data_IF_958518279427
#
_entry.id   IF_958518279427
#
_cell.length_a   1.000
_cell.length_b   1.000
_cell.length_c   1.000
_cell.angle_alpha   90.00
_cell.angle_beta   90.00
_cell.angle_gamma   90.00
#
_symmetry.space_group_name_H-M   'P 1'
#
loop_
_entity.id
_entity.type
_entity.pdbx_description
1 polymer ?
#
# COMPACT_ATOMS: atom_id res chain seq x y z
N UNK A 1 -17.01 -13.85 -52.43
CA UNK A 1 -17.40 -15.20 -51.52
C UNK A 1 -17.84 -14.34 -50.30
N UNK A 2 -19.09 -14.46 -49.79
CA UNK A 2 -19.39 -13.79 -48.92
C UNK A 2 -19.50 -14.97 -47.00
N UNK A 3 -18.76 -14.70 -46.62
CA UNK A 3 -18.85 -15.27 -45.40
C UNK A 3 -19.68 -15.12 -44.20
N UNK A 4 -20.77 -15.21 -43.66
CA UNK A 4 -21.91 -15.04 -42.57
C UNK A 4 -21.57 -15.38 -41.37
N UNK A 5 -21.57 -14.13 -40.61
CA UNK A 5 -21.54 -13.84 -38.90
C UNK A 5 -22.62 -14.68 -38.54
N UNK A 6 -22.28 -15.37 -37.78
CA UNK A 6 -23.55 -15.69 -36.73
C UNK A 6 -23.70 -15.29 -35.18
N UNK A 7 -24.50 -14.49 -35.28
CA UNK A 7 -24.72 -14.09 -33.60
C UNK A 7 -25.39 -14.91 -33.07
N UNK A 8 -25.14 -15.21 -31.93
CA UNK A 8 -25.29 -16.19 -30.81
C UNK A 8 -26.47 -15.36 -30.00
N UNK A 9 -27.09 -15.20 -29.74
CA UNK A 9 -28.00 -14.44 -28.42
C UNK A 9 -28.51 -15.27 -27.44
N UNK A 10 -27.64 -15.07 -26.55
CA UNK A 10 -27.53 -15.86 -24.76
C UNK A 10 -28.86 -15.17 -24.32
N UNK A 11 -29.44 -15.87 -23.89
CA UNK A 11 -30.84 -15.14 -22.90
C UNK A 11 -30.75 -15.31 -21.75
N UNK A 12 -30.68 -14.04 -20.76
CA UNK A 12 -30.32 -14.24 -19.76
C UNK A 12 -31.86 -14.47 -18.81
N UNK A 13 -31.89 -16.03 -18.07
CA UNK A 13 -33.09 -15.92 -17.41
C UNK A 13 -33.12 -15.57 -16.24
N UNK A 14 -33.96 -14.51 -15.79
CA UNK A 14 -34.60 -14.00 -14.45
C UNK A 14 -34.85 -15.08 -13.52
N UNK A 15 -34.20 -15.64 -12.31
CA UNK A 15 -35.48 -16.24 -11.80
C UNK A 15 -35.91 -14.94 -10.12
N UNK A 16 -37.09 -14.89 -10.45
CA UNK A 16 -37.28 -14.03 -8.95
C UNK A 16 -38.09 -15.35 -7.90
N UNK A 17 -37.38 -15.45 -6.96
CA UNK A 17 -37.48 -16.18 -5.69
C UNK A 17 -38.70 -15.30 -4.57
N UNK A 18 -39.74 -15.25 -4.78
CA UNK A 18 -40.71 -15.23 -3.84
C UNK A 18 -41.07 -15.92 -2.41
N UNK A 19 -40.27 -15.70 -1.45
CA UNK A 19 -40.49 -16.08 -0.19
C UNK A 19 -41.75 -15.30 0.51
N UNK A 20 -42.33 -16.38 1.19
CA UNK A 20 -43.97 -15.76 1.78
C UNK A 20 -43.13 -15.27 3.34
N UNK A 21 -43.95 -14.24 3.76
CA UNK A 21 -44.08 -13.72 4.85
C UNK A 21 -45.33 -14.51 6.23
N UNK A 22 -44.29 -15.69 7.05
CA UNK A 22 -45.32 -16.21 7.47
C UNK A 22 -44.95 -15.20 9.25
N UNK A 23 -46.31 -14.49 10.04
CA UNK A 23 -46.12 -14.11 11.02
C UNK A 23 -46.50 -15.19 12.05
N UNK A 24 -45.65 -15.03 13.19
CA UNK A 24 -45.88 -15.60 14.53
C UNK A 24 -45.84 -14.18 15.84
N UNK A 25 -46.71 -14.10 16.21
CA UNK A 25 -46.79 -13.14 17.24
C UNK A 25 -46.94 -14.20 18.50
N UNK A 26 -46.46 -14.22 19.57
CA UNK A 26 -46.26 -14.63 20.42
C UNK A 26 -45.56 -13.65 22.05
N UNK A 27 -46.59 -13.09 22.69
CA UNK A 27 -46.29 -12.47 23.91
C UNK A 27 -46.13 -13.38 24.85
N UNK A 28 -45.03 -12.99 25.68
CA UNK A 28 -45.29 -13.44 27.12
C UNK A 28 -44.39 -12.21 27.95
N UNK A 29 -44.58 -12.02 28.88
CA UNK A 29 -44.32 -10.87 29.66
C UNK A 29 -43.18 -11.96 30.58
N UNK A 30 -42.02 -11.82 31.20
CA UNK A 30 -41.58 -11.87 32.03
C UNK A 30 -40.45 -10.89 32.51
N UNK A 31 -40.73 -10.18 33.90
CA UNK A 31 -39.55 -9.39 34.34
C UNK A 31 -38.44 -10.48 34.88
N UNK A 32 -36.93 -9.87 33.93
CA UNK A 32 -35.78 -10.47 34.72
C UNK A 32 -35.17 -9.27 34.31
N UNK A 33 -34.31 -8.61 35.07
CA UNK A 33 -33.60 -7.47 34.64
C UNK A 33 -32.11 -8.57 33.96
N UNK A 34 -31.71 -8.07 33.17
CA UNK A 34 -30.11 -8.72 32.64
C UNK A 34 -29.24 -7.77 33.78
N UNK A 35 -28.57 -8.84 33.70
CA UNK A 35 -26.83 -8.29 34.73
C UNK A 35 -26.15 -7.49 33.51
N UNK A 36 -26.17 -6.75 33.24
CA UNK A 36 -25.15 -6.11 32.41
C UNK A 36 -23.50 -6.62 32.69
N UNK A 37 -22.58 -7.45 31.97
CA UNK A 37 -21.36 -7.98 32.17
C UNK A 37 -20.98 -6.26 31.30
N UNK A 38 -20.62 -5.44 31.88
CA UNK A 38 -19.58 -4.34 30.98
C UNK A 38 -18.62 -5.05 30.45
N UNK A 39 -18.32 -4.74 29.14
CA UNK A 39 -17.21 -4.88 28.49
C UNK A 39 -16.21 -3.61 28.90
N UNK A 40 -15.81 -3.53 29.93
CA UNK A 40 -15.04 -2.63 30.11
C UNK A 40 -13.37 -2.45 29.88
N UNK A 41 -13.18 -3.18 28.84
CA UNK A 41 -11.89 -3.36 28.30
C UNK A 41 -11.69 -2.06 27.48
N UNK A 42 -12.99 -1.95 26.65
CA UNK A 42 -12.86 -0.82 25.44
C UNK A 42 -12.77 0.67 25.92
N UNK A 43 -13.79 0.86 26.75
CA UNK A 43 -14.00 1.97 27.57
C UNK A 43 -12.45 2.92 28.26
N UNK A 44 -12.03 1.84 29.02
CA UNK A 44 -10.96 2.52 29.65
C UNK A 44 -9.49 2.77 28.78
N UNK A 45 -9.44 2.43 27.54
CA UNK A 45 -8.70 2.59 26.29
C UNK A 45 -8.93 3.88 25.87
N UNK A 46 -10.39 4.04 25.77
CA UNK A 46 -10.76 5.26 25.25
C UNK A 46 -10.84 6.36 26.31
N UNK A 47 -10.80 6.22 27.53
CA UNK A 47 -10.77 7.55 28.49
C UNK A 47 -9.05 7.71 28.91
N UNK A 48 -8.02 6.42 28.12
CA UNK A 48 -6.52 6.78 29.14
C UNK A 48 -6.36 7.56 27.63
N UNK A 49 -6.72 7.64 26.41
CA UNK A 49 -6.44 8.48 25.09
C UNK A 49 -6.47 9.53 25.44
N UNK A 50 -7.74 9.87 25.93
CA UNK A 50 -8.39 11.27 26.05
C UNK A 50 -7.72 11.96 26.91
N UNK A 51 -7.24 11.31 27.96
CA UNK A 51 -6.52 11.69 29.37
C UNK A 51 -4.94 12.44 29.19
N UNK A 52 -4.37 12.35 27.42
CA UNK A 52 -2.74 12.41 27.22
C UNK A 52 -3.10 13.24 26.12
N UNK A 53 -4.17 13.38 25.21
CA UNK A 53 -4.28 14.55 24.42
C UNK A 53 -3.04 13.78 23.15
N UNK A 54 -3.44 12.24 23.08
CA UNK A 54 -2.71 11.77 22.08
C UNK A 54 -3.49 11.39 20.73
N UNK A 55 -3.46 12.33 19.44
CA UNK A 55 -4.39 11.91 18.34
C UNK A 55 -4.93 10.37 18.18
N UNK A 56 -5.58 10.15 17.57
CA UNK A 56 -5.61 8.75 17.16
C UNK A 56 -4.78 8.57 16.33
N UNK A 57 -4.34 9.31 15.27
CA UNK A 57 -3.74 9.84 13.75
C UNK A 57 -2.43 9.55 14.28
N UNK A 58 -1.43 10.05 15.48
CA UNK A 58 -0.66 9.73 15.66
C UNK A 58 -0.01 8.17 16.57
N UNK A 59 -1.37 7.27 16.79
CA UNK A 59 -1.11 6.28 17.46
C UNK A 59 -1.21 5.25 15.89
N UNK A 60 -1.76 5.34 15.08
CA UNK A 60 -2.22 4.76 14.23
C UNK A 60 -0.96 5.07 13.15
N UNK A 61 0.25 5.82 12.88
CA UNK A 61 1.53 6.17 12.33
C UNK A 61 2.40 5.48 13.22
N UNK A 62 2.28 5.59 14.45
CA UNK A 62 3.56 5.02 15.38
C UNK A 62 3.35 3.27 14.82
N UNK A 63 2.03 2.83 15.06
CA UNK A 63 2.06 1.67 14.84
C UNK A 63 2.75 0.84 13.40
N UNK A 64 1.98 1.69 12.12
CA UNK A 64 2.40 1.33 11.05
C UNK A 64 3.98 1.36 10.55
N UNK A 65 4.59 2.36 11.87
CA UNK A 65 6.15 2.52 11.38
C UNK A 65 7.17 1.28 12.17
N UNK A 66 6.04 0.85 13.40
CA UNK A 66 6.62 0.00 14.29
C UNK A 66 6.20 -1.25 13.20
N UNK A 67 5.27 -1.59 12.34
CA UNK A 67 5.44 -2.94 11.03
C UNK A 67 6.76 -2.56 10.55
N UNK A 68 6.77 -1.53 9.85
CA UNK A 68 8.17 -1.43 8.88
C UNK A 68 8.61 -1.70 9.00
N UNK A 69 9.46 -1.02 10.76
CA UNK A 69 10.75 -1.57 11.03
C UNK A 69 11.16 -3.21 11.32
N UNK A 70 9.93 -3.64 12.04
CA UNK A 70 10.10 -5.42 11.97
C UNK A 70 10.12 -5.83 10.61
N UNK A 71 9.10 -5.69 9.41
CA UNK A 71 9.39 -6.15 8.28
C UNK A 71 10.85 -6.10 7.34
N UNK A 72 11.13 -4.56 7.61
CA UNK A 72 12.99 -4.76 7.20
C UNK A 72 13.47 -5.31 7.73
N UNK A 73 13.66 -5.27 8.96
CA UNK A 73 14.81 -6.32 9.79
C UNK A 73 14.41 -7.77 9.52
N UNK A 74 13.36 -8.18 9.71
CA UNK A 74 13.33 -9.77 8.74
C UNK A 74 13.66 -10.05 7.46
N UNK A 75 13.58 -8.96 6.66
CA UNK A 75 13.76 -9.36 5.53
C UNK A 75 14.84 -8.89 4.59
N UNK A 76 15.56 -8.10 6.01
CA UNK A 76 17.19 -8.19 5.70
C UNK A 76 17.74 -8.68 6.56
N UNK A 77 17.36 -9.77 7.43
CA UNK A 77 18.54 -10.23 8.65
C UNK A 77 19.22 -10.84 8.43
N UNK A 78 19.82 -11.78 6.96
CA UNK A 78 20.70 -12.38 6.78
C UNK A 78 21.95 -11.20 6.11
N UNK A 79 21.88 -10.20 5.78
CA UNK A 79 22.55 -8.78 5.30
C UNK A 79 23.18 -8.93 6.67
N UNK A 80 22.18 -7.98 7.85
CA UNK A 80 22.11 -7.60 8.78
C UNK A 80 23.37 -9.03 9.59
N UNK A 81 22.88 -10.05 9.90
CA UNK A 81 23.78 -11.43 10.41
C UNK A 81 25.34 -11.43 9.87
N UNK A 82 25.20 -10.95 8.69
CA UNK A 82 26.52 -11.19 7.77
C UNK A 82 27.72 -9.96 7.66
N UNK A 83 27.26 -8.74 8.28
CA UNK A 83 27.60 -7.95 8.21
C UNK A 83 27.45 -6.89 6.65
N UNK A 84 26.85 -7.18 6.29
CA UNK A 84 26.83 -6.52 5.09
C UNK A 84 26.00 -5.54 4.62
N UNK A 85 24.75 -5.44 5.46
CA UNK A 85 24.19 -4.40 5.98
C UNK A 85 24.74 -3.49 7.45
N UNK A 86 25.75 -2.21 7.13
CA UNK A 86 25.71 -1.91 8.19
C UNK A 86 24.46 -0.73 8.84
N UNK A 87 25.01 -0.44 10.15
CA UNK A 87 23.62 0.56 10.36
C UNK A 87 23.66 1.59 9.95
N UNK A 88 24.83 2.39 9.42
CA UNK A 88 24.29 3.53 8.62
C UNK A 88 23.29 3.39 7.55
N UNK A 89 23.21 2.37 7.01
CA UNK A 89 22.59 2.13 5.73
C UNK A 89 21.44 2.14 6.15
N UNK A 90 20.76 1.24 7.38
CA UNK A 90 19.48 0.73 8.08
C UNK A 90 18.72 2.05 8.16
N UNK A 91 18.06 2.80 7.01
CA UNK A 91 17.19 3.98 7.19
C UNK A 91 16.33 3.98 5.93
N UNK A 92 15.08 4.59 6.53
CA UNK A 92 13.96 3.78 5.38
C UNK A 92 13.05 5.40 6.30
N UNK A 93 12.21 5.77 4.59
CA UNK A 93 10.99 6.78 4.37
C UNK A 93 10.01 5.49 3.85
N UNK A 94 9.21 6.07 4.37
CA UNK A 94 7.85 5.72 3.53
C UNK A 94 7.03 6.80 3.22
N UNK A 95 5.94 6.04 2.51
CA UNK A 95 4.73 6.93 2.33
C UNK A 95 3.62 5.53 1.64
N UNK A 96 2.13 5.92 1.97
CA UNK A 96 0.80 4.98 1.80
C UNK A 96 0.33 5.72 0.61
N UNK A 97 0.11 4.74 -0.62
CA UNK A 97 -0.89 5.10 -1.58
C UNK A 97 -1.96 4.00 -2.12
N UNK A 98 -3.09 4.29 -2.46
CA UNK A 98 -4.00 3.05 -2.78
C UNK A 98 -3.94 3.25 -4.33
N UNK A 99 -2.93 2.28 -4.82
CA UNK A 99 -2.45 2.45 -6.17
C UNK A 99 -3.78 1.33 -7.20
N UNK A 100 -4.50 0.30 -6.57
CA UNK A 100 -5.61 -0.50 -7.12
C UNK A 100 -7.31 0.26 -7.44
N UNK A 101 -7.42 1.33 -6.05
CA UNK A 101 -8.63 1.81 -6.21
C UNK A 101 -9.82 0.81 -5.40
N UNK A 102 -8.68 -0.03 -4.31
CA UNK A 102 -10.04 -0.82 -3.57
C UNK A 102 -9.73 -0.54 -2.24
N UNK A 103 -9.37 0.48 -1.77
CA UNK A 103 -9.35 1.53 -0.38
C UNK A 103 -8.46 1.13 0.39
N UNK A 104 -7.43 0.26 -0.03
CA UNK A 104 -6.26 -0.04 0.67
C UNK A 104 -5.49 0.79 0.42
N UNK A 105 -3.96 0.80 1.29
CA UNK A 105 -3.12 1.61 0.59
C UNK A 105 -1.73 0.66 0.56
N UNK A 106 -0.60 0.38 -0.44
CA UNK A 106 0.43 0.10 -0.61
C UNK A 106 1.09 0.99 -0.15
N UNK A 107 2.49 0.30 0.21
CA UNK A 107 3.38 1.36 0.79
C UNK A 107 4.94 1.41 0.18
N UNK A 108 5.10 2.47 0.09
CA UNK A 108 6.22 2.75 -0.91
C UNK A 108 7.35 2.90 0.29
N UNK A 109 8.53 2.44 0.52
CA UNK A 109 9.45 1.85 1.22
C UNK A 109 11.07 2.53 0.18
N UNK A 110 11.30 3.79 1.05
CA UNK A 110 12.76 4.30 0.41
C UNK A 110 13.94 4.11 1.41
N UNK A 111 14.69 3.59 0.76
CA UNK A 111 15.96 2.72 1.58
C UNK A 111 17.16 3.94 1.54
N UNK A 112 18.25 3.87 2.07
CA UNK A 112 19.35 4.45 2.07
C UNK A 112 20.49 4.02 2.67
N UNK A 113 21.46 4.78 2.33
CA UNK A 113 22.90 4.35 2.96
C UNK A 113 23.15 3.68 1.55
N UNK A 114 24.75 3.78 1.90
CA UNK A 114 25.86 2.79 0.41
C UNK A 114 25.20 1.66 0.14
N UNK A 115 24.68 0.69 1.38
CA UNK A 115 24.10 -0.76 1.21
C UNK A 115 23.06 -0.49 -0.63
N UNK A 116 22.17 0.32 -0.26
CA UNK A 116 20.67 0.48 -1.01
C UNK A 116 20.91 1.52 -1.90
N UNK A 117 21.66 2.61 -2.24
CA UNK A 117 22.46 3.73 -3.06
C UNK A 117 23.48 3.57 -3.86
N UNK A 118 23.58 3.74 -5.21
CA UNK A 118 25.14 3.61 -5.72
C UNK A 118 25.00 5.06 -6.91
N UNK A 119 25.39 4.93 -8.19
CA UNK A 119 25.46 5.88 -8.88
C UNK A 119 24.06 5.94 -9.80
N UNK A 120 23.37 4.58 -9.74
CA UNK A 120 22.73 4.91 -10.83
C UNK A 120 21.26 4.89 -10.09
N UNK A 121 21.17 5.49 -8.98
CA UNK A 121 20.61 5.57 -7.91
C UNK A 121 20.22 4.88 -6.43
N UNK A 122 18.81 4.67 -6.04
CA UNK A 122 18.90 3.76 -4.60
C UNK A 122 17.65 2.70 -4.95
N UNK A 123 17.26 1.19 -3.99
CA UNK A 123 16.07 0.91 -3.97
C UNK A 123 15.32 1.46 -3.04
N UNK A 124 13.99 0.82 -3.57
CA UNK A 124 13.10 1.43 -2.99
C UNK A 124 11.66 0.06 -3.08
N UNK A 125 11.19 -0.54 -1.69
CA UNK A 125 10.77 -1.21 -1.61
C UNK A 125 8.83 -0.80 -1.95
N UNK A 126 8.17 -1.77 -2.90
CA UNK A 126 6.57 -1.21 -2.95
C UNK A 126 6.09 -2.67 -2.27
N UNK A 127 5.19 -2.28 -1.34
CA UNK A 127 4.80 -3.65 -0.13
C UNK A 127 3.02 -3.23 -1.04
N UNK A 128 2.83 -4.69 -0.99
CA UNK A 128 1.03 -4.72 -1.00
C UNK A 128 0.14 -4.54 0.05
N UNK A 129 -1.19 -3.81 0.42
CA UNK A 129 -2.04 -3.74 1.62
C UNK A 129 -1.97 -4.72 2.84
N UNK A 130 -1.69 -5.87 2.40
CA UNK A 130 -1.07 -6.91 3.72
C UNK A 130 0.07 -6.77 3.93
N UNK A 131 0.99 -5.90 3.33
CA UNK A 131 2.66 -5.70 3.90
C UNK A 131 3.60 -6.93 2.88
N UNK A 132 2.83 -7.53 1.91
CA UNK A 132 4.24 -8.35 0.98
C UNK A 132 4.50 -7.71 0.03
N UNK A 133 5.65 -8.14 -0.03
CA UNK A 133 6.82 -7.69 -0.97
C UNK A 133 6.14 -7.42 -2.58
N UNK A 134 5.69 -6.82 -3.35
CA UNK A 134 4.94 -7.11 -4.35
C UNK A 134 6.41 -6.08 -5.24
N UNK A 135 6.78 -5.24 -5.23
CA UNK A 135 8.35 -4.64 -6.13
C UNK A 135 9.48 -4.06 -5.37
N UNK A 136 10.57 -5.16 -5.92
CA UNK A 136 11.89 -4.63 -5.40
C UNK A 136 12.38 -3.39 -6.43
N UNK A 137 12.25 -2.25 -6.06
CA UNK A 137 12.46 -0.92 -7.63
C UNK A 137 14.22 -0.92 -7.41
N UNK A 138 15.38 -1.00 -8.15
CA UNK A 138 16.54 -0.59 -8.30
C UNK A 138 16.72 0.35 -9.27
N UNK A 139 18.12 1.30 -9.04
CA UNK A 139 18.33 2.21 -9.63
C UNK A 139 17.10 3.31 -9.86
N UNK A 140 16.46 3.87 -8.85
CA UNK A 140 15.54 4.80 -8.86
C UNK A 140 16.39 6.36 -7.91
N UNK A 141 15.79 6.81 -9.00
CA UNK A 141 15.35 8.59 -7.79
C UNK A 141 14.31 8.90 -7.66
N UNK A 142 14.55 9.45 -6.24
CA UNK A 142 13.20 10.15 -6.02
C UNK A 142 12.37 11.41 -6.82
N UNK A 143 11.49 11.81 -6.40
CA UNK A 143 10.32 11.12 -6.47
C UNK A 143 9.49 10.13 -6.81
N UNK A 144 9.04 9.48 -6.20
CA UNK A 144 7.96 8.94 -7.33
C UNK A 144 6.34 9.81 -7.80
N UNK A 145 6.20 9.64 -9.02
CA UNK A 145 4.55 9.99 -9.09
C UNK A 145 3.59 8.56 -9.54
N UNK A 146 2.60 8.95 -9.42
CA UNK A 146 1.45 8.55 -9.53
C UNK A 146 1.10 8.86 -10.39
N UNK A 147 0.73 8.45 -11.39
CA UNK A 147 -0.63 9.15 -12.58
C UNK A 147 -1.68 8.43 -12.77
N UNK A 148 -2.42 9.34 -13.01
CA UNK A 148 -4.51 9.19 -13.01
C UNK A 148 -4.42 8.01 -14.20
N UNK A 149 -3.47 7.57 -15.27
CA UNK A 149 -3.75 6.87 -16.11
C UNK A 149 -3.35 5.23 -15.02
N UNK A 150 -4.52 4.18 -15.84
CA UNK A 150 -3.83 2.47 -15.41
C UNK A 150 -3.56 1.75 -16.40
N UNK A 151 -3.10 0.62 -15.79
CA UNK A 151 -2.79 -0.81 -16.75
C UNK A 151 -2.43 -1.80 -15.38
N UNK A 152 -3.83 -2.74 -16.31
CA UNK A 152 -4.38 -4.04 -15.38
C UNK A 152 -5.16 -3.43 -14.01
N UNK A 153 -5.81 -2.51 -14.32
CA UNK A 153 -6.45 -1.66 -13.01
C UNK A 153 -5.37 -1.40 -12.18
N UNK A 154 -4.32 -0.84 -12.48
CA UNK A 154 -3.29 -0.30 -10.85
C UNK A 154 -2.81 1.07 -11.66
N UNK A 155 -2.41 1.77 -10.94
CA UNK A 155 -1.64 3.17 -11.39
C UNK A 155 -0.81 2.81 -12.15
N UNK A 156 -0.26 3.65 -13.34
CA UNK A 156 1.09 3.71 -13.68
C UNK A 156 2.01 4.85 -12.72
N UNK A 157 3.09 4.81 -12.56
CA UNK A 157 4.15 5.00 -12.03
C UNK A 157 5.29 5.78 -12.72
N UNK A 158 5.53 7.03 -12.68
CA UNK A 158 7.10 7.57 -13.09
C UNK A 158 8.05 7.63 -11.99
N UNK A 159 8.99 7.38 -12.15
CA UNK A 159 10.64 7.45 -11.49
C UNK A 159 11.10 7.66 -12.46
N UNK A 160 12.22 8.54 -11.74
CA UNK A 160 13.44 9.10 -12.62
C UNK A 160 14.29 7.61 -12.00
N UNK A 161 15.10 7.86 -13.30
CA UNK A 161 16.17 6.31 -13.12
C UNK A 161 17.11 6.79 -14.73
N UNK A 162 18.61 6.34 -14.35
CA UNK A 162 19.59 7.15 -15.47
C UNK A 162 19.48 8.50 -16.03
N UNK A 163 19.07 8.90 -15.18
CA UNK A 163 18.70 10.82 -15.52
C UNK A 163 17.64 11.20 -16.46
N UNK A 164 16.51 9.79 -16.43
CA UNK A 164 15.37 10.16 -17.30
C UNK A 164 14.39 9.99 -16.56
N UNK A 165 13.07 10.21 -16.78
CA UNK A 165 11.87 9.83 -16.35
C UNK A 165 11.76 8.68 -16.94
N UNK A 166 11.42 7.31 -16.45
CA UNK A 166 10.97 6.45 -17.03
C UNK A 166 8.86 6.21 -16.59
N UNK A 167 8.58 5.14 -17.65
CA UNK A 167 6.55 5.01 -17.29
C UNK A 167 7.02 3.31 -16.72
N UNK A 168 6.72 3.17 -15.71
CA UNK A 168 6.51 2.03 -15.06
C UNK A 168 4.89 1.57 -15.01
N UNK A 169 4.47 0.43 -15.68
CA UNK A 169 3.07 -0.04 -15.68
C UNK A 169 2.90 -1.80 -15.28
N UNK A 170 2.05 -1.33 -14.14
CA UNK A 170 1.80 -3.26 -14.05
C UNK A 170 1.83 -3.89 -14.63
N UNK A 171 2.16 -5.38 -14.54
CA UNK A 171 2.11 -6.44 -15.55
C UNK A 171 1.22 -7.24 -15.50
N UNK A 172 0.30 -6.91 -14.09
CA UNK A 172 -0.77 -8.24 -13.45
C UNK A 172 -0.34 -8.74 -12.54
N UNK A 173 1.09 -8.42 -12.18
CA UNK A 173 1.74 -9.13 -10.85
C UNK A 173 2.83 -8.24 -10.44
N UNK A 174 3.18 -7.47 -10.71
CA UNK A 174 4.11 -6.27 -10.45
C UNK A 174 4.47 -5.08 -11.51
N UNK A 175 4.97 -4.23 -10.58
CA UNK A 175 5.63 -3.27 -11.37
C UNK A 175 7.53 -3.86 -11.90
N UNK A 176 7.79 -3.60 -13.00
CA UNK A 176 9.10 -4.17 -13.29
C UNK A 176 10.38 -2.69 -12.17
N UNK A 177 10.80 -3.96 -11.77
CA UNK A 177 12.26 -4.08 -10.61
C UNK A 177 13.34 -3.13 -11.13
N UNK A 178 13.68 -3.50 -12.49
CA UNK A 178 14.67 -2.36 -13.33
C UNK A 178 13.83 -1.46 -14.00
N UNK A 179 13.94 0.13 -13.46
CA UNK A 179 13.04 1.39 -14.18
C UNK A 179 14.31 1.96 -15.21
N UNK A 180 15.08 1.44 -15.21
CA UNK A 180 16.71 2.13 -16.28
C UNK A 180 16.50 1.69 -17.46
N UNK A 181 15.60 0.53 -17.60
CA UNK A 181 15.12 -0.28 -19.41
C UNK A 181 13.97 0.37 -19.61
N UNK A 182 12.90 0.66 -18.74
CA UNK A 182 11.61 1.10 -19.20
C UNK A 182 12.01 2.24 -20.08
N UNK A 183 10.57 2.15 -21.01
CA UNK A 183 10.27 3.67 -21.68
C UNK A 183 10.25 4.91 -21.54
N UNK A 184 10.58 5.34 -22.01
CA UNK A 184 11.34 6.90 -21.15
C UNK A 184 9.78 7.64 -21.53
N UNK A 185 9.09 8.64 -20.66
CA UNK A 185 8.18 9.45 -20.40
C UNK A 185 8.43 10.52 -21.11
N UNK A 186 7.85 10.97 -22.08
CA UNK A 186 8.58 12.14 -22.84
C UNK A 186 7.62 13.36 -22.61
N UNK A 187 6.51 13.49 -21.86
CA UNK A 187 5.39 14.62 -21.88
C UNK A 187 6.13 15.67 -21.20
N UNK A 188 5.66 17.30 -21.27
CA UNK A 188 6.70 18.26 -20.97
C UNK A 188 5.73 18.85 -19.64
N UNK A 189 4.99 18.21 -19.11
CA UNK A 189 4.57 18.05 -17.58
C UNK A 189 4.26 16.58 -16.75
N UNK A 190 4.66 16.77 -16.29
CA UNK A 190 4.19 15.32 -15.68
C UNK A 190 2.84 15.82 -14.75
N UNK A 191 1.72 15.30 -14.71
CA UNK A 191 0.69 15.19 -14.34
C UNK A 191 0.07 14.08 -12.99
N UNK A 192 -0.13 13.89 -11.64
CA UNK A 192 0.26 13.06 -10.89
C UNK A 192 0.47 13.72 -9.64
N UNK A 193 0.23 12.50 -8.60
CA UNK A 193 0.71 12.48 -7.21
C UNK A 193 2.06 12.35 -6.86
N UNK A 194 2.36 13.32 -6.44
CA UNK A 194 3.92 12.99 -5.71
C UNK A 194 3.87 11.89 -4.84
N UNK A 195 4.72 10.63 -4.78
CA UNK A 195 4.72 9.94 -3.47
C UNK A 195 6.05 9.86 -3.18
N UNK A 196 6.27 9.57 -1.82
CA UNK A 196 7.68 9.02 -1.29
C UNK A 196 8.80 10.14 -1.87
N UNK A 197 8.92 11.51 -1.22
CA UNK A 197 9.63 12.60 -1.92
C UNK A 197 11.26 11.98 -0.75
N UNK A 198 12.23 12.58 -1.42
CA UNK A 198 13.49 12.12 -0.45
C UNK A 198 13.44 13.13 0.95
N UNK A 199 13.35 13.02 1.81
CA UNK A 199 13.66 14.19 2.65
C UNK A 199 14.73 14.84 2.38
N UNK A 200 14.84 16.39 3.49
CA UNK A 200 16.02 16.94 3.18
C UNK A 200 16.93 16.50 4.12
N UNK A 201 18.06 16.80 4.54
CA UNK A 201 19.29 15.98 5.25
C UNK A 201 19.21 15.84 6.45
N UNK A 202 18.23 15.37 7.57
CA UNK A 202 18.06 14.87 8.57
C UNK A 202 17.34 14.67 9.25
N UNK A 203 16.10 15.06 9.25
CA UNK A 203 14.92 14.73 10.00
C UNK A 203 13.44 13.51 9.98
N UNK A 204 13.78 13.37 8.77
CA UNK A 204 12.32 12.33 8.14
C UNK A 204 13.21 10.88 8.23
N UNK A 205 14.35 10.47 7.97
CA UNK A 205 14.76 8.94 8.07
C UNK A 205 14.34 7.90 9.57
N UNK A 206 13.63 7.24 9.52
CA UNK A 206 13.71 6.15 10.36
C UNK A 206 14.42 5.70 10.37
N UNK A 207 14.57 4.36 11.79
CA UNK A 207 16.08 3.57 11.60
C UNK A 207 14.92 1.99 12.09
N UNK A 208 15.51 1.16 11.16
CA UNK A 208 14.67 -0.45 11.72
C UNK A 208 16.59 -1.28 12.13
#
# INVERSE_FOLDING_TARGET
>A
MISIIKKSNIKQKVFFLLIPLLGCVFGCNSNNKPVEVGSSADSVQQEMLNKEGIKADSIVTANATTDLKLFLSKYYQKDIDQNLLDSGSRKFIYSEYDLNQDGKKEVFIGLSGGYFCGSGGCTVLLLDSNRDLLTKFTVVDYPFTVLSSTTNNWKDLIVRSGGKQRILKFNGKAYPSNPSIQPEFSEKSIQGDEVLERPGASEQWQKF
#
